data_IF_764843243529
#
_entry.id   IF_764843243529
#
_cell.length_a   1.000
_cell.length_b   1.000
_cell.length_c   1.000
_cell.angle_alpha   90.00
_cell.angle_beta   90.00
_cell.angle_gamma   90.00
#
_symmetry.space_group_name_H-M   'P 1'
#
loop_
_entity.id
_entity.type
_entity.pdbx_description
1 polymer ?
#
# COMPACT_ATOMS: atom_id res chain seq x y z
N UNK A 1 -75.88 -14.79 35.02
CA UNK A 1 -75.61 -14.58 36.86
C UNK A 1 -76.91 -13.80 37.32
N UNK A 2 -78.29 -13.71 37.48
CA UNK A 2 -79.23 -12.56 37.32
C UNK A 2 -79.11 -12.35 39.48
N UNK A 3 -78.91 -11.71 40.00
CA UNK A 3 -79.45 -11.03 41.24
C UNK A 3 -80.85 -10.84 41.53
N UNK A 4 -81.56 -11.49 43.11
CA UNK A 4 -82.56 -11.19 43.07
C UNK A 4 -82.62 -9.93 43.25
N UNK A 5 -84.32 -9.65 43.15
CA UNK A 5 -84.44 -8.10 43.05
C UNK A 5 -84.19 -7.24 44.28
N UNK A 6 -84.21 -7.76 45.57
CA UNK A 6 -84.15 -7.01 46.51
C UNK A 6 -82.85 -7.26 47.07
N UNK A 7 -81.54 -7.55 46.66
CA UNK A 7 -80.39 -7.96 46.42
C UNK A 7 -79.65 -6.88 45.14
N UNK A 8 -80.07 -6.93 44.36
CA UNK A 8 -80.22 -5.54 42.88
C UNK A 8 -80.18 -4.44 43.69
N UNK A 9 -81.61 -3.89 44.36
CA UNK A 9 -81.58 -2.65 45.18
C UNK A 9 -80.68 -2.32 45.64
N UNK A 10 -80.50 -3.17 46.79
CA UNK A 10 -79.47 -3.03 48.24
C UNK A 10 -77.83 -2.71 47.58
N UNK A 11 -77.75 -3.48 46.35
CA UNK A 11 -76.45 -2.91 45.34
C UNK A 11 -76.39 -1.58 44.80
N UNK A 12 -77.07 -1.35 44.31
CA UNK A 12 -77.46 -0.40 43.71
C UNK A 12 -76.92 0.95 44.55
N UNK A 13 -78.09 0.98 45.61
CA UNK A 13 -77.51 2.20 46.07
C UNK A 13 -76.49 2.75 46.88
N UNK A 14 -75.73 1.15 47.34
CA UNK A 14 -74.02 1.07 47.33
C UNK A 14 -73.32 1.88 46.09
N UNK A 15 -73.69 1.31 45.09
CA UNK A 15 -72.78 1.66 43.77
C UNK A 15 -73.44 3.31 43.80
N UNK A 16 -74.76 3.91 43.53
CA UNK A 16 -75.18 5.04 43.50
C UNK A 16 -73.98 5.85 44.62
N UNK A 17 -73.96 5.43 45.77
CA UNK A 17 -73.50 6.24 46.95
C UNK A 17 -71.69 6.43 46.36
N UNK A 18 -71.21 5.27 46.06
CA UNK A 18 -70.10 4.81 45.75
C UNK A 18 -69.54 5.90 44.23
N UNK A 19 -70.19 5.97 43.16
CA UNK A 19 -69.93 7.04 42.10
C UNK A 19 -70.17 8.46 42.39
N UNK A 20 -71.49 8.55 43.29
CA UNK A 20 -71.32 10.17 43.55
C UNK A 20 -70.04 10.59 44.41
N UNK A 21 -69.52 9.96 45.25
CA UNK A 21 -68.40 9.75 45.87
C UNK A 21 -67.20 9.92 45.53
N UNK A 22 -67.52 9.29 44.41
CA UNK A 22 -66.04 9.64 43.54
C UNK A 22 -66.47 10.97 42.56
N UNK A 23 -67.42 11.32 42.11
CA UNK A 23 -67.43 12.18 41.12
C UNK A 23 -66.82 13.51 42.24
N UNK A 24 -67.53 13.36 43.70
CA UNK A 24 -67.27 14.74 44.05
C UNK A 24 -65.94 14.73 44.56
N UNK A 25 -65.52 13.29 44.72
CA UNK A 25 -63.49 13.54 45.14
C UNK A 25 -63.25 14.13 43.87
N UNK A 26 -63.40 13.79 42.46
CA UNK A 26 -62.77 14.84 41.39
C UNK A 26 -63.09 15.59 41.08
N UNK A 27 -64.30 16.57 41.84
CA UNK A 27 -64.30 18.21 41.85
C UNK A 27 -63.13 18.22 42.92
N UNK A 28 -63.21 17.95 43.79
CA UNK A 28 -62.08 18.59 45.16
C UNK A 28 -60.34 18.72 44.55
N UNK A 29 -60.43 17.30 44.28
CA UNK A 29 -59.03 16.52 43.86
C UNK A 29 -58.15 17.48 42.73
N UNK A 30 -57.39 18.25 43.26
CA UNK A 30 -56.64 19.07 42.51
C UNK A 30 -56.15 18.09 40.76
N UNK A 31 -56.10 18.42 39.87
CA UNK A 31 -55.98 18.17 38.57
C UNK A 31 -54.24 18.66 38.10
N UNK A 32 -53.97 19.66 38.93
CA UNK A 32 -52.57 20.19 38.96
C UNK A 32 -52.32 20.78 39.69
N UNK A 33 -50.88 20.87 40.28
CA UNK A 33 -50.56 21.71 41.67
C UNK A 33 -50.74 22.78 41.46
N UNK A 34 -51.04 23.68 40.57
CA UNK A 34 -51.17 25.21 40.69
C UNK A 34 -52.70 25.35 41.42
N UNK A 35 -53.92 24.51 41.53
CA UNK A 35 -55.08 25.01 41.70
C UNK A 35 -54.78 24.67 43.45
N UNK A 36 -53.59 24.31 44.43
CA UNK A 36 -53.25 24.57 45.78
C UNK A 36 -52.30 25.07 46.04
N UNK A 37 -51.99 26.43 46.46
CA UNK A 37 -50.94 26.95 46.82
C UNK A 37 -50.07 26.52 47.49
N UNK A 38 -50.58 25.59 48.98
CA UNK A 38 -49.82 25.12 49.72
C UNK A 38 -49.12 23.82 49.48
N UNK A 39 -49.54 22.77 48.64
CA UNK A 39 -49.05 22.09 47.94
C UNK A 39 -47.68 22.15 47.15
N UNK A 40 -48.01 23.32 46.35
CA UNK A 40 -47.10 23.36 45.48
C UNK A 40 -45.61 24.41 46.42
N UNK A 41 -46.34 24.52 47.56
CA UNK A 41 -45.00 25.14 48.80
C UNK A 41 -44.12 24.35 48.93
N UNK A 42 -44.64 22.86 49.36
CA UNK A 42 -43.83 21.95 49.21
C UNK A 42 -43.30 20.99 48.62
N UNK A 43 -44.12 20.99 47.49
CA UNK A 43 -43.10 20.59 46.39
C UNK A 43 -41.96 21.63 45.82
N UNK A 44 -42.16 22.65 46.00
CA UNK A 44 -41.09 23.88 45.56
C UNK A 44 -40.09 23.91 46.38
N UNK A 45 -40.34 23.97 47.87
CA UNK A 45 -39.28 23.84 49.02
C UNK A 45 -38.55 22.12 48.51
N UNK A 46 -39.14 21.06 48.64
CA UNK A 46 -38.78 20.07 48.20
C UNK A 46 -37.36 20.34 47.00
N UNK A 47 -37.92 20.50 46.34
CA UNK A 47 -37.07 21.01 44.88
C UNK A 47 -36.32 21.74 44.92
N UNK A 48 -36.07 22.90 45.95
CA UNK A 48 -35.44 23.74 46.12
C UNK A 48 -34.28 23.04 47.29
N UNK A 49 -34.49 22.42 47.96
CA UNK A 49 -33.56 21.30 48.69
C UNK A 49 -33.07 20.06 48.39
N UNK A 50 -33.22 20.09 47.31
CA UNK A 50 -32.91 19.30 46.38
C UNK A 50 -31.95 19.19 45.35
N UNK A 51 -32.06 19.96 44.70
CA UNK A 51 -31.44 21.59 44.25
C UNK A 51 -30.15 21.63 44.85
N UNK A 52 -30.51 22.43 46.10
CA UNK A 52 -29.17 22.69 46.86
C UNK A 52 -27.94 21.91 46.99
N UNK A 53 -28.44 20.44 47.70
CA UNK A 53 -27.86 18.89 47.84
C UNK A 53 -27.09 19.19 46.31
N UNK A 54 -27.84 18.99 45.33
CA UNK A 54 -26.77 18.63 43.79
C UNK A 54 -26.31 19.72 44.04
N UNK A 55 -26.17 21.44 43.69
CA UNK A 55 -25.17 22.40 43.70
C UNK A 55 -23.94 21.83 45.06
N UNK A 56 -24.22 21.51 46.18
CA UNK A 56 -23.73 21.15 46.73
C UNK A 56 -22.66 19.90 46.68
N UNK A 57 -22.82 19.01 46.02
CA UNK A 57 -22.38 17.76 45.04
C UNK A 57 -21.12 18.55 44.17
N UNK A 58 -22.01 19.37 43.33
CA UNK A 58 -20.96 19.96 42.25
C UNK A 58 -19.71 20.66 42.85
N UNK A 59 -20.55 21.69 43.77
CA UNK A 59 -19.17 22.53 44.14
C UNK A 59 -18.50 21.64 45.11
N UNK A 60 -18.50 20.70 45.61
CA UNK A 60 -17.37 19.76 46.21
C UNK A 60 -16.53 19.27 45.18
N UNK A 61 -17.25 18.42 44.10
CA UNK A 61 -16.15 17.94 42.49
C UNK A 61 -15.66 19.31 42.29
N UNK A 62 -15.86 20.87 42.23
CA UNK A 62 -15.19 21.11 41.36
C UNK A 62 -14.19 22.07 42.48
N UNK A 63 -14.17 22.27 43.47
CA UNK A 63 -13.15 22.40 45.09
C UNK A 63 -12.01 21.06 44.83
N UNK A 64 -12.23 19.58 44.59
CA UNK A 64 -11.56 18.97 44.66
C UNK A 64 -10.59 19.02 43.30
N UNK A 65 -11.26 18.88 42.06
CA UNK A 65 -10.76 19.44 40.64
C UNK A 65 -9.98 20.86 40.80
N UNK A 66 -9.94 21.32 41.57
CA UNK A 66 -9.48 22.56 42.04
C UNK A 66 -8.33 22.63 42.76
N UNK A 67 -8.01 21.50 43.74
CA UNK A 67 -6.94 21.54 44.34
C UNK A 67 -5.81 20.50 43.92
N UNK A 68 -6.30 20.39 42.53
CA UNK A 68 -5.07 19.13 42.06
C UNK A 68 -4.62 19.89 40.69
N UNK A 69 -3.87 20.73 40.94
CA UNK A 69 -2.57 21.05 39.78
C UNK A 69 -1.20 20.69 39.62
N UNK A 70 -1.25 19.54 40.67
CA UNK A 70 -0.25 18.40 41.05
C UNK A 70 -0.92 17.09 41.19
N UNK A 71 -0.88 16.39 40.07
CA UNK A 71 -0.86 14.83 40.12
C UNK A 71 -1.68 13.92 39.47
N UNK A 72 -1.55 12.77 38.85
CA UNK A 72 -2.31 11.86 37.85
C UNK A 72 -2.58 10.81 39.39
N UNK A 73 -3.83 10.67 39.43
CA UNK A 73 -4.63 9.86 40.02
C UNK A 73 -6.12 9.42 39.12
N UNK A 74 -6.39 8.66 38.12
CA UNK A 74 -7.66 8.64 37.80
C UNK A 74 -8.58 7.60 38.17
N UNK A 75 -8.18 6.88 39.72
CA UNK A 75 -9.06 6.03 39.95
C UNK A 75 -10.07 7.29 40.90
N UNK A 76 -9.33 8.27 41.89
CA UNK A 76 -10.48 8.77 42.20
C UNK A 76 -11.64 9.59 41.17
N UNK A 77 -10.79 10.07 40.01
CA UNK A 77 -12.09 10.72 39.33
C UNK A 77 -13.20 9.64 38.74
N UNK A 78 -12.82 8.82 38.31
CA UNK A 78 -14.18 7.39 38.35
C UNK A 78 -14.85 7.51 39.29
N UNK A 79 -14.18 7.59 41.09
CA UNK A 79 -15.41 8.06 41.84
C UNK A 79 -16.25 8.48 41.94
N UNK A 80 -15.91 9.91 41.85
CA UNK A 80 -16.12 11.07 41.50
C UNK A 80 -17.16 11.59 40.18
N UNK A 81 -17.10 10.32 39.73
CA UNK A 81 -18.02 10.55 38.38
C UNK A 81 -18.83 9.93 39.36
N UNK A 82 -18.52 8.86 39.21
CA UNK A 82 -20.01 7.46 39.91
C UNK A 82 -20.83 8.54 41.11
N UNK A 83 -20.04 8.86 41.87
CA UNK A 83 -20.73 9.66 42.90
C UNK A 83 -21.59 10.49 42.34
N UNK A 84 -21.08 11.52 41.61
CA UNK A 84 -21.85 12.23 41.00
C UNK A 84 -23.33 11.89 40.04
N UNK A 85 -23.07 10.80 39.38
CA UNK A 85 -24.05 9.76 38.97
C UNK A 85 -25.00 9.48 39.83
N UNK A 86 -24.38 8.71 40.33
CA UNK A 86 -25.61 8.34 41.70
C UNK A 86 -26.62 9.25 42.54
N UNK A 87 -26.03 10.49 42.81
CA UNK A 87 -26.46 11.75 43.45
C UNK A 87 -27.83 12.39 42.18
N UNK A 88 -27.08 12.27 40.60
CA UNK A 88 -28.35 12.36 39.84
C UNK A 88 -29.27 11.56 40.06
N UNK A 89 -29.01 10.33 39.76
CA UNK A 89 -30.30 9.24 39.90
C UNK A 89 -31.10 9.34 40.85
N UNK A 90 -30.22 9.48 42.26
CA UNK A 90 -31.78 9.68 43.47
C UNK A 90 -32.19 11.32 43.47
N UNK A 91 -31.76 11.91 42.81
CA UNK A 91 -32.53 13.46 42.54
C UNK A 91 -33.85 12.99 41.20
N UNK A 92 -33.23 12.26 39.85
CA UNK A 92 -34.41 12.02 39.12
C UNK A 92 -35.29 10.57 39.84
N UNK A 93 -35.13 9.84 40.96
CA UNK A 93 -35.71 8.95 41.15
C UNK A 93 -36.88 9.56 42.52
N UNK A 94 -36.64 10.37 43.11
CA UNK A 94 -37.14 11.38 44.05
C UNK A 94 -38.33 12.07 42.92
N UNK A 95 -37.56 12.64 41.79
CA UNK A 95 -38.88 14.12 41.49
C UNK A 95 -39.63 12.59 40.96
N UNK A 96 -39.35 11.55 40.16
CA UNK A 96 -40.19 10.76 39.69
C UNK A 96 -41.39 10.06 40.99
N UNK A 97 -41.09 9.59 41.94
CA UNK A 97 -41.53 9.10 43.03
C UNK A 97 -42.47 10.34 43.76
N UNK A 98 -42.24 11.23 43.43
CA UNK A 98 -43.17 12.52 44.66
C UNK A 98 -44.44 12.48 43.71
N UNK A 99 -45.43 12.01 44.78
CA UNK A 99 -46.75 11.99 44.83
C UNK A 99 -47.53 13.23 44.37
N UNK A 100 -47.29 14.34 44.75
CA UNK A 100 -47.90 16.09 43.62
C UNK A 100 -47.09 16.00 42.63
N UNK A 101 -46.60 15.69 42.02
CA UNK A 101 -45.86 15.49 40.33
C UNK A 101 -47.85 15.58 39.38
N UNK A 102 -47.37 17.10 38.16
CA UNK A 102 -48.58 16.88 37.69
C UNK A 102 -48.80 15.64 36.82
N UNK A 103 -47.96 14.82 36.17
CA UNK A 103 -48.32 13.43 36.21
C UNK A 103 -48.76 12.50 37.18
N UNK A 104 -48.39 12.39 38.01
CA UNK A 104 -49.21 11.61 39.26
C UNK A 104 -50.64 12.13 39.66
N UNK A 105 -50.40 13.54 39.71
CA UNK A 105 -52.14 13.98 40.16
C UNK A 105 -52.83 13.91 39.05
N UNK A 106 -52.28 13.97 37.63
CA UNK A 106 -53.07 13.69 36.18
C UNK A 106 -53.87 12.13 36.65
N UNK A 107 -52.49 11.41 36.43
CA UNK A 107 -52.83 9.80 36.72
C UNK A 107 -54.02 9.46 37.43
N UNK A 108 -53.85 10.05 39.02
CA UNK A 108 -54.58 9.67 39.69
C UNK A 108 -56.26 9.81 39.50
N UNK A 109 -56.36 11.59 38.97
CA UNK A 109 -57.44 11.88 37.66
C UNK A 109 -58.11 11.19 37.30
N UNK A 110 -57.26 10.02 36.32
CA UNK A 110 -57.56 9.39 35.04
C UNK A 110 -58.23 8.07 36.08
N UNK A 111 -57.58 7.67 36.85
CA UNK A 111 -57.74 6.23 37.29
C UNK A 111 -59.00 6.57 38.37
N UNK A 112 -59.34 7.73 39.01
CA UNK A 112 -60.56 7.62 39.18
C UNK A 112 -61.71 7.79 38.88
N UNK A 113 -61.56 8.73 37.86
CA UNK A 113 -62.45 9.09 36.39
C UNK A 113 -62.99 7.51 35.77
N UNK A 114 -61.78 6.72 35.60
CA UNK A 114 -62.15 5.43 35.00
C UNK A 114 -62.92 4.17 36.74
N UNK A 115 -63.02 4.08 37.73
CA UNK A 115 -62.98 3.36 38.37
C UNK A 115 -65.14 3.97 38.30
N UNK A 116 -65.06 5.17 38.00
CA UNK A 116 -66.41 6.37 38.73
C UNK A 116 -67.16 5.65 37.01
N UNK A 117 -66.59 5.79 35.97
CA UNK A 117 -67.46 5.29 34.74
C UNK A 117 -67.63 4.09 34.83
N UNK A 118 -66.56 2.99 35.10
CA UNK A 118 -66.95 1.44 35.30
C UNK A 118 -67.82 1.37 36.49
N UNK A 119 -68.00 2.06 37.41
CA UNK A 119 -68.87 1.74 38.15
C UNK A 119 -70.36 2.57 38.47
N UNK A 120 -70.63 3.24 37.32
CA UNK A 120 -71.59 3.80 37.07
C UNK A 120 -72.26 3.21 35.76
N UNK A 121 -71.87 2.19 34.83
CA UNK A 121 -72.15 1.48 34.15
C UNK A 121 -72.64 0.32 34.83
N UNK A 122 -72.04 -0.27 35.52
CA UNK A 122 -72.39 -1.37 36.90
C UNK A 122 -73.57 -0.75 37.39
N UNK A 123 -73.90 0.37 37.66
CA UNK A 123 -74.64 0.60 38.41
C UNK A 123 -75.85 0.42 37.50
N UNK A 124 -76.34 1.35 36.36
CA UNK A 124 -76.71 1.62 35.55
C UNK A 124 -77.17 -0.26 35.01
N UNK A 125 -76.12 -1.01 34.49
CA UNK A 125 -76.78 -2.63 34.47
C UNK A 125 -77.50 -3.12 35.39
N UNK A 126 -76.90 -3.13 36.66
CA UNK A 126 -77.62 -3.64 38.14
C UNK A 126 -79.22 -2.94 38.13
N UNK A 127 -79.56 -1.95 37.86
CA UNK A 127 -80.79 -1.21 37.95
C UNK A 127 -81.70 -2.31 36.89
N UNK A 128 -81.15 -2.15 35.89
CA UNK A 128 -81.81 -2.37 34.69
C UNK A 128 -82.36 -4.19 34.30
N UNK A 129 -81.21 -5.11 34.30
CA UNK A 129 -80.86 -6.19 34.29
C UNK A 129 -80.57 -7.12 35.11
N UNK A 130 -80.17 -6.65 36.63
CA UNK A 130 -79.76 -7.40 37.85
C UNK A 130 -78.60 -8.00 37.44
N UNK A 131 -77.72 -7.32 36.96
CA UNK A 131 -76.83 -8.47 36.34
C UNK A 131 -75.34 -7.32 36.41
N UNK A 132 -73.81 -8.19 36.49
CA UNK A 132 -72.46 -6.97 36.47
C UNK A 132 -71.70 -7.05 35.27
N UNK A 133 -72.40 -7.96 34.14
CA UNK A 133 -71.04 -8.12 33.22
C UNK A 133 -70.53 -7.11 32.87
N UNK A 134 -70.77 -5.72 32.48
CA UNK A 134 -69.83 -4.87 32.71
C UNK A 134 -68.47 -4.55 33.28
N UNK A 135 -68.41 -5.18 34.57
CA UNK A 135 -67.75 -5.19 35.14
C UNK A 135 -66.79 -6.31 34.75
N UNK A 136 -67.03 -7.09 34.82
CA UNK A 136 -66.52 -8.78 34.13
C UNK A 136 -65.78 -7.92 32.97
N UNK A 137 -66.21 -7.62 32.43
CA UNK A 137 -65.28 -7.09 30.88
C UNK A 137 -64.45 -6.17 31.03
N UNK A 138 -64.78 -4.96 31.52
CA UNK A 138 -63.88 -4.25 32.18
C UNK A 138 -62.48 -4.44 32.97
N UNK A 139 -62.88 -5.80 33.92
CA UNK A 139 -61.83 -6.25 34.05
C UNK A 139 -60.77 -6.98 33.63
N UNK A 140 -61.30 -7.87 32.43
CA UNK A 140 -60.73 -8.16 31.49
C UNK A 140 -59.78 -7.66 30.77
N UNK A 141 -60.65 -6.38 30.34
CA UNK A 141 -60.06 -5.89 29.28
C UNK A 141 -58.73 -5.20 30.25
N UNK A 142 -58.72 -4.39 31.32
CA UNK A 142 -57.65 -3.93 32.18
C UNK A 142 -56.41 -5.38 32.10
N UNK A 143 -56.83 -6.10 32.33
CA UNK A 143 -56.00 -7.47 32.87
C UNK A 143 -55.36 -7.21 31.26
N UNK A 144 -56.06 -7.41 30.40
CA UNK A 144 -55.36 -7.75 28.75
C UNK A 144 -54.51 -6.29 28.23
N UNK A 145 -54.83 -5.31 28.67
CA UNK A 145 -54.13 -3.91 28.75
C UNK A 145 -52.77 -3.74 29.47
N UNK A 146 -52.87 -4.84 31.12
CA UNK A 146 -51.88 -4.70 31.79
C UNK A 146 -50.87 -5.58 30.65
N UNK A 147 -51.39 -6.55 30.37
CA UNK A 147 -50.00 -8.08 29.76
C UNK A 147 -49.51 -7.06 28.38
N UNK A 148 -50.40 -6.16 27.43
CA UNK A 148 -49.96 -5.58 26.67
C UNK A 148 -48.62 -4.79 26.87
N UNK A 149 -48.88 -4.16 27.90
CA UNK A 149 -47.82 -3.18 28.37
C UNK A 149 -46.50 -4.08 28.74
N UNK A 150 -46.74 -5.34 29.80
CA UNK A 150 -45.85 -5.96 30.31
C UNK A 150 -44.67 -6.48 28.85
N UNK A 151 -45.70 -6.96 27.85
CA UNK A 151 -45.13 -7.55 26.73
C UNK A 151 -44.02 -6.86 25.83
N UNK A 152 -44.56 -4.95 26.36
CA UNK A 152 -44.15 -4.00 25.28
C UNK A 152 -42.92 -3.42 26.07
N UNK A 153 -42.76 -3.50 27.37
CA UNK A 153 -41.65 -3.44 28.06
C UNK A 153 -40.68 -4.10 28.05
N UNK A 154 -40.83 -5.23 27.57
CA UNK A 154 -39.87 -6.29 27.59
C UNK A 154 -38.95 -6.37 26.46
N UNK A 155 -40.08 -6.56 25.32
CA UNK A 155 -39.54 -6.19 24.15
C UNK A 155 -38.59 -4.92 23.73
N UNK A 156 -39.12 -3.75 24.70
CA UNK A 156 -38.17 -2.50 24.11
C UNK A 156 -36.79 -2.77 25.22
N UNK A 157 -36.52 -3.16 26.12
CA UNK A 157 -35.60 -3.63 26.99
C UNK A 157 -34.47 -4.20 26.20
N UNK A 158 -35.16 -5.58 25.33
CA UNK A 158 -34.68 -6.49 24.70
C UNK A 158 -33.99 -5.61 23.65
N UNK A 159 -34.74 -4.85 22.74
CA UNK A 159 -34.03 -4.09 21.56
C UNK A 159 -33.19 -3.24 22.11
N UNK A 160 -33.43 -2.45 23.41
CA UNK A 160 -32.26 -1.52 24.07
C UNK A 160 -30.78 -2.23 24.32
N UNK A 161 -31.05 -3.56 24.29
CA UNK A 161 -29.97 -4.80 24.74
C UNK A 161 -29.09 -4.63 23.59
N UNK A 162 -30.14 -5.11 22.47
CA UNK A 162 -29.67 -5.86 21.54
C UNK A 162 -28.70 -4.06 20.32
N UNK A 163 -29.90 -3.05 20.38
CA UNK A 163 -28.38 -1.50 19.71
C UNK A 163 -27.54 -1.57 20.55
N UNK A 164 -27.81 -1.50 21.76
CA UNK A 164 -26.17 -1.51 22.83
C UNK A 164 -25.04 -2.82 22.11
N UNK A 165 -25.70 -3.36 21.81
CA UNK A 165 -24.55 -4.98 21.49
C UNK A 165 -23.83 -4.30 20.31
N UNK A 166 -25.13 -4.30 19.09
CA UNK A 166 -24.61 -3.85 18.02
C UNK A 166 -23.79 -2.55 17.52
N UNK A 167 -23.94 -1.13 18.81
CA UNK A 167 -23.20 -0.07 18.27
C UNK A 167 -21.69 -0.72 19.07
N UNK A 168 -21.31 -1.54 20.14
CA UNK A 168 -20.31 -2.07 20.44
C UNK A 168 -19.25 -2.37 19.20
N UNK A 169 -20.47 -3.99 18.17
CA UNK A 169 -20.08 -4.27 17.54
C UNK A 169 -19.37 -3.44 16.46
N UNK A 170 -20.36 -2.65 16.00
CA UNK A 170 -19.97 -1.81 15.23
C UNK A 170 -18.43 -0.78 15.35
N UNK A 171 -18.13 -0.14 16.62
CA UNK A 171 -17.07 0.55 16.86
C UNK A 171 -16.20 -0.60 16.60
N UNK A 172 -16.14 -1.86 17.05
CA UNK A 172 -14.89 -2.60 17.37
C UNK A 172 -14.35 -2.81 15.77
N UNK A 173 -15.46 -3.04 14.91
CA UNK A 173 -15.37 -3.44 13.41
C UNK A 173 -14.56 -1.99 12.29
N UNK A 174 -14.98 -1.37 13.23
CA UNK A 174 -14.24 0.61 12.64
C UNK A 174 -13.32 0.29 13.17
N UNK A 175 -12.64 0.02 14.29
CA UNK A 175 -11.44 0.38 15.13
C UNK A 175 -10.46 -1.08 14.38
N UNK A 176 -10.95 -1.76 13.79
CA UNK A 176 -10.42 -3.06 13.12
C UNK A 176 -9.98 -2.51 11.43
N UNK A 177 -10.93 -2.74 10.73
CA UNK A 177 -10.83 -1.91 9.26
C UNK A 177 -9.99 -0.77 9.49
N UNK A 178 -9.68 0.24 10.73
CA UNK A 178 -9.16 1.75 10.48
C UNK A 178 -7.55 0.99 10.58
N UNK A 179 -6.75 -0.09 11.51
CA UNK A 179 -5.97 -0.34 11.46
C UNK A 179 -5.39 -1.49 10.50
N UNK A 180 -6.33 -2.51 9.67
CA UNK A 180 -6.07 -3.28 9.27
C UNK A 180 -5.51 -1.67 7.35
N UNK A 181 -6.46 -1.27 6.80
CA UNK A 181 -6.08 0.06 6.23
C UNK A 181 -4.55 0.62 6.73
N UNK A 182 -4.17 1.10 8.24
CA UNK A 182 -3.37 1.60 8.20
C UNK A 182 -1.98 0.44 7.91
N UNK A 183 -2.08 -0.54 8.42
CA UNK A 183 -1.01 -1.58 7.93
C UNK A 183 -0.69 -1.67 6.37
N UNK A 184 -2.18 -1.45 5.87
CA UNK A 184 -1.97 -1.94 4.35
C UNK A 184 -0.95 -0.98 3.82
N UNK A 185 -1.27 0.65 3.98
CA UNK A 185 -0.59 1.68 3.89
C UNK A 185 1.00 1.34 3.82
N UNK A 186 1.43 1.42 5.42
CA UNK A 186 2.05 0.94 5.45
C UNK A 186 3.09 -0.40 4.79
N UNK A 187 3.06 -1.18 4.31
CA UNK A 187 3.17 -2.20 3.07
C UNK A 187 2.95 -1.81 1.64
N UNK A 188 2.23 -0.50 1.44
CA UNK A 188 2.10 0.01 0.34
C UNK A 188 3.71 0.93 -0.11
N UNK A 189 3.85 1.71 1.36
CA UNK A 189 5.11 2.78 1.39
C UNK A 189 6.33 1.82 0.93
N UNK A 190 6.04 0.46 1.73
CA UNK A 190 7.56 -0.69 1.98
C UNK A 190 8.09 -0.61 0.31
N UNK A 191 6.76 -1.25 -0.32
CA UNK A 191 6.74 -1.61 -1.83
C UNK A 191 6.95 -0.58 -2.44
N UNK A 192 6.52 0.48 -2.63
CA UNK A 192 6.88 1.71 -3.26
C UNK A 192 8.49 2.30 -3.01
N UNK A 193 8.99 2.07 -2.16
CA UNK A 193 10.69 2.25 -1.51
C UNK A 193 11.20 1.21 -2.33
N UNK A 194 11.04 -0.24 -2.01
CA UNK A 194 12.22 -1.43 -2.63
C UNK A 194 11.81 -0.95 -4.39
N UNK A 195 10.77 -0.43 -4.71
CA UNK A 195 10.61 -0.12 -6.57
C UNK A 195 11.78 0.73 -6.42
N UNK A 196 11.60 1.65 -5.96
CA UNK A 196 12.39 2.83 -6.34
C UNK A 196 14.05 2.60 -6.19
N UNK A 197 14.07 1.46 -4.99
CA UNK A 197 15.66 1.36 -5.32
C UNK A 197 16.20 -0.14 -6.08
N UNK A 198 15.20 -0.73 -6.32
CA UNK A 198 15.25 -1.91 -7.80
C UNK A 198 15.26 -0.85 -9.01
N UNK A 199 14.73 -0.29 -9.64
CA UNK A 199 14.57 1.07 -10.63
C UNK A 199 15.92 1.64 -10.52
N UNK A 200 16.30 1.86 -9.31
CA UNK A 200 17.64 2.87 -9.08
C UNK A 200 18.99 2.00 -9.62
N UNK A 201 19.03 0.76 -9.35
CA UNK A 201 19.51 -0.57 -8.99
C UNK A 201 19.70 -1.07 -10.48
N UNK A 202 18.67 -1.01 -10.98
CA UNK A 202 18.94 -1.67 -12.26
C UNK A 202 19.14 -0.50 -13.26
N UNK A 203 18.39 0.55 -13.37
CA UNK A 203 19.10 1.56 -14.24
C UNK A 203 21.08 1.94 -14.29
N UNK A 204 21.78 1.77 -12.54
CA UNK A 204 22.99 2.13 -13.02
C UNK A 204 23.72 0.94 -13.36
N UNK A 205 22.92 -0.72 -13.12
CA UNK A 205 23.57 -1.85 -13.85
C UNK A 205 23.80 -1.75 -15.35
N UNK A 206 22.88 -1.24 -15.91
CA UNK A 206 22.68 -1.32 -16.96
C UNK A 206 23.47 -0.09 -17.58
N UNK A 207 23.65 0.78 -17.24
CA UNK A 207 24.78 2.03 -17.55
C UNK A 207 26.12 1.46 -17.42
N UNK A 208 26.30 0.53 -16.39
CA UNK A 208 27.96 -0.04 -15.97
C UNK A 208 27.87 -1.07 -17.38
N UNK A 209 27.04 -1.64 -17.77
CA UNK A 209 27.15 -2.99 -18.33
C UNK A 209 26.77 -2.12 -20.33
N UNK A 210 26.12 -1.30 -19.89
CA UNK A 210 26.50 -0.87 -21.28
C UNK A 210 27.79 -0.04 -21.89
N UNK A 211 28.39 0.94 -20.47
CA UNK A 211 29.74 1.34 -20.67
C UNK A 211 30.97 0.66 -20.73
N UNK A 212 30.95 -0.69 -20.09
CA UNK A 212 32.01 -1.60 -20.34
C UNK A 212 31.94 -2.33 -21.58
N UNK A 213 30.73 -2.36 -22.27
CA UNK A 213 30.74 -2.95 -23.43
C UNK A 213 31.53 -2.02 -24.24
N UNK A 214 31.35 -1.06 -24.55
CA UNK A 214 31.49 0.00 -25.60
C UNK A 214 33.26 0.11 -24.79
N UNK A 215 33.78 0.14 -23.54
CA UNK A 215 34.93 0.25 -23.41
C UNK A 215 36.08 -0.81 -24.14
N UNK A 216 35.13 -1.85 -24.19
CA UNK A 216 35.53 -3.55 -24.54
C UNK A 216 36.19 -3.30 -26.23
N UNK A 217 35.00 -2.67 -27.04
CA UNK A 217 34.94 -2.39 -27.84
C UNK A 217 35.93 -1.68 -28.71
N UNK A 218 35.74 -0.48 -27.88
CA UNK A 218 37.07 0.54 -27.98
C UNK A 218 38.23 -0.15 -28.14
N UNK A 219 38.88 -0.91 -26.42
CA UNK A 219 39.59 -1.56 -26.49
C UNK A 219 39.82 -2.62 -27.34
N UNK A 220 39.15 -3.27 -28.29
CA UNK A 220 39.47 -4.22 -29.49
C UNK A 220 39.92 -3.73 -30.55
N UNK A 221 39.66 -2.60 -30.62
CA UNK A 221 39.14 -1.76 -31.78
C UNK A 221 40.21 -1.28 -32.32
N UNK A 222 41.33 -0.64 -31.12
CA UNK A 222 42.32 0.03 -30.91
C UNK A 222 43.26 -1.07 -30.78
N UNK A 223 43.25 -2.26 -30.56
CA UNK A 223 44.30 -3.19 -30.24
C UNK A 223 44.19 -3.98 -31.94
N UNK A 224 43.37 -3.95 -32.58
CA UNK A 224 43.12 -4.39 -34.01
C UNK A 224 43.86 -3.09 -34.80
N UNK A 225 43.60 -2.10 -34.49
CA UNK A 225 44.65 -0.97 -35.24
C UNK A 225 45.90 -0.78 -35.16
N UNK A 226 46.44 -0.75 -33.80
CA UNK A 226 47.93 -1.34 -33.95
C UNK A 226 48.46 -1.96 -34.48
N UNK A 227 47.53 -3.45 -34.23
CA UNK A 227 48.10 -4.86 -35.27
C UNK A 227 48.14 -4.58 -36.59
N UNK A 228 47.46 -3.96 -36.93
CA UNK A 228 47.00 -3.14 -38.64
C UNK A 228 48.20 -2.66 -39.12
N UNK A 229 48.74 -1.85 -38.19
CA UNK A 229 49.56 -0.52 -38.59
C UNK A 229 51.09 -1.49 -38.60
N UNK A 230 51.05 -2.44 -37.34
CA UNK A 230 52.46 -3.40 -37.36
C UNK A 230 52.44 -3.68 -38.72
N UNK A 231 51.79 -4.75 -39.62
CA UNK A 231 51.57 -5.07 -40.74
C UNK A 231 51.54 -4.37 -42.00
N UNK A 232 51.13 -3.14 -41.52
CA UNK A 232 51.43 -2.27 -42.85
C UNK A 232 52.82 -1.85 -42.84
N UNK A 233 53.56 -1.62 -41.69
CA UNK A 233 54.52 -0.90 -41.54
C UNK A 233 55.96 -2.19 -41.92
N UNK A 234 55.63 -3.82 -41.76
CA UNK A 234 56.51 -4.82 -42.13
C UNK A 234 56.38 -5.17 -43.24
N UNK A 235 54.72 -4.77 -43.99
CA UNK A 235 54.78 -4.88 -45.42
C UNK A 235 55.47 -3.45 -46.19
N UNK A 236 55.32 -2.65 -45.93
CA UNK A 236 56.38 -1.51 -46.51
C UNK A 236 57.84 -1.60 -46.80
N UNK A 237 58.18 -1.81 -45.74
CA UNK A 237 60.01 -2.30 -45.03
C UNK A 237 60.55 -3.93 -46.06
N UNK A 238 58.91 -4.91 -46.39
CA UNK A 238 59.58 -6.18 -46.95
C UNK A 238 59.50 -5.63 -48.51
N UNK A 239 58.69 -4.75 -48.91
CA UNK A 239 58.46 -4.04 -50.26
C UNK A 239 60.17 -3.19 -50.70
N UNK A 240 60.15 -2.52 -49.66
CA UNK A 240 61.75 -1.96 -50.30
C UNK A 240 62.64 -2.82 -50.04
N UNK A 241 62.88 -3.61 -49.52
CA UNK A 241 63.72 -5.28 -49.21
C UNK A 241 63.41 -5.51 -50.65
N UNK A 242 62.88 -5.98 -50.97
CA UNK A 242 62.27 -6.74 -52.73
C UNK A 242 62.71 -5.71 -53.61
N UNK A 243 62.93 -4.26 -53.47
CA UNK A 243 63.32 -3.43 -54.19
C UNK A 243 64.44 -2.84 -54.83
N UNK A 244 65.42 -3.11 -53.18
CA UNK A 244 66.90 -3.31 -52.86
C UNK A 244 67.10 -4.49 -53.55
N UNK A 245 66.89 -5.59 -53.55
CA UNK A 245 67.15 -6.80 -53.86
C UNK A 245 67.05 -6.95 -55.52
N UNK A 246 65.90 -6.67 -56.24
CA UNK A 246 66.21 -6.13 -57.26
C UNK A 246 66.96 -5.64 -58.35
N UNK A 247 67.25 -4.23 -57.95
CA UNK A 247 68.15 -3.35 -58.00
C UNK A 247 69.67 -3.98 -57.69
N UNK A 248 69.90 -4.88 -57.02
CA UNK A 248 71.07 -5.30 -56.81
C UNK A 248 71.38 -6.28 -57.89
N UNK A 249 70.24 -7.14 -57.80
CA UNK A 249 70.00 -8.15 -59.15
C UNK A 249 70.42 -7.81 -60.28
N UNK A 250 70.06 -6.44 -61.03
CA UNK A 250 69.69 -6.03 -61.99
C UNK A 250 71.01 -5.44 -62.21
N UNK A 251 71.82 -5.06 -61.29
CA UNK A 251 73.31 -4.30 -61.53
C UNK A 251 74.29 -5.50 -61.18
N UNK A 252 74.16 -6.89 -60.53
CA UNK A 252 74.95 -7.94 -60.79
C UNK A 252 74.84 -8.50 -61.95
N UNK A 253 73.64 -8.74 -63.04
CA UNK A 253 73.48 -8.99 -63.67
C UNK A 253 74.18 -8.19 -65.12
N UNK A 254 74.01 -7.16 -64.83
CA UNK A 254 74.76 -5.77 -65.90
C UNK A 254 76.24 -6.19 -65.71
N UNK A 255 76.83 -6.10 -64.35
CA UNK A 255 78.09 -6.74 -64.42
C UNK A 255 78.91 -8.00 -65.09
N UNK A 256 78.21 -8.80 -64.91
CA UNK A 256 78.07 -10.11 -65.18
C UNK A 256 77.71 -10.10 -66.82
N UNK A 257 76.97 -9.60 -67.38
CA UNK A 257 76.66 -10.05 -69.13
C UNK A 257 78.17 -8.80 -69.35
N UNK A 258 78.10 -7.67 -68.80
CA UNK A 258 79.76 -6.79 -69.38
C UNK A 258 80.89 -7.79 -68.94
N UNK A 259 81.16 -8.45 -67.73
CA UNK A 259 82.11 -9.43 -68.10
C UNK A 259 82.99 -10.60 -69.21
N UNK A 260 80.90 -11.34 -68.74
CA UNK A 260 81.06 -12.25 -70.23
C UNK A 260 81.68 -11.45 -71.81
N UNK A 261 80.97 -10.60 -71.91
CA UNK A 261 81.29 -9.73 -73.33
C UNK A 261 82.77 -9.16 -73.38
N UNK A 262 83.23 -9.30 -72.30
CA UNK A 262 84.79 -8.40 -72.51
C UNK A 262 85.65 -10.02 -72.73
N UNK A 263 85.33 -11.14 -71.81
CA UNK A 263 85.65 -12.76 -71.89
C UNK A 263 85.60 -13.12 -73.38
N UNK A 264 84.47 -13.04 -73.97
CA UNK A 264 84.54 -13.46 -75.41
C UNK A 264 85.32 -12.73 -76.24
N UNK A 265 85.50 -11.47 -76.42
CA UNK A 265 85.93 -10.74 -77.06
C UNK A 265 87.59 -11.29 -76.92
N UNK A 266 88.22 -10.93 -75.69
CA UNK A 266 89.25 -11.76 -75.46
C UNK A 266 89.51 -13.23 -75.78
N UNK A 267 88.69 -14.12 -75.96
CA UNK A 267 88.62 -15.45 -76.54
C UNK A 267 88.93 -15.31 -78.01
N UNK A 268 87.91 -14.18 -78.73
CA UNK A 268 87.79 -14.00 -80.17
C UNK A 268 89.02 -13.82 -80.17
N UNK A 269 89.88 -12.22 -79.93
CA UNK A 269 91.60 -12.24 -79.94
C UNK A 269 92.26 -12.88 -79.98
N UNK A 270 92.64 -14.09 -79.01
CA UNK A 270 93.10 -14.66 -78.98
C UNK A 270 93.26 -16.10 -80.04
N UNK A 271 91.96 -16.46 -80.58
CA UNK A 271 91.34 -16.75 -81.69
C UNK A 271 92.43 -16.49 -83.16
N UNK A 272 92.28 -15.43 -83.05
CA UNK A 272 92.24 -14.61 -84.29
C UNK A 272 94.31 -14.84 -84.40
N UNK A 273 94.77 -14.34 -83.01
CA UNK A 273 96.20 -14.56 -83.37
C UNK A 273 96.47 -15.83 -83.02
N UNK A 274 96.07 -16.87 -82.50
CA UNK A 274 96.24 -18.38 -82.84
C UNK A 274 96.45 -18.30 -84.55
N UNK A 275 95.63 -18.02 -85.11
CA UNK A 275 95.08 -18.78 -86.34
C UNK A 275 96.27 -17.74 -87.20
N UNK A 276 96.47 -16.55 -86.78
CA UNK A 276 97.32 -15.60 -87.43
C UNK A 276 99.20 -16.45 -87.38
N UNK A 277 99.66 -16.83 -85.84
CA UNK A 277 100.72 -17.31 -85.88
C UNK A 277 100.59 -18.70 -86.51
N UNK A 278 99.87 -19.30 -86.33
CA UNK A 278 99.68 -20.61 -86.99
C UNK A 278 99.87 -20.74 -88.41
N UNK A 279 99.28 -19.67 -88.87
CA UNK A 279 99.63 -19.35 -90.31
C UNK A 279 101.21 -18.82 -90.74
N UNK A 280 101.95 -17.85 -90.06
CA UNK A 280 102.85 -17.79 -90.23
C UNK A 280 103.64 -18.72 -89.91
N UNK A 281 103.59 -19.40 -89.09
CA UNK A 281 104.48 -20.52 -88.51
C UNK A 281 104.59 -21.81 -89.51
N UNK A 282 103.67 -22.01 -90.48
CA UNK A 282 102.82 -22.60 -91.25
C UNK A 282 103.91 -21.98 -92.90
N UNK A 283 103.65 -20.66 -93.01
CA UNK A 283 104.40 -19.94 -93.94
C UNK A 283 105.69 -20.37 -93.81
N UNK A 284 106.31 -19.67 -92.72
CA UNK A 284 107.88 -20.22 -92.39
C UNK A 284 108.37 -21.88 -92.98
N UNK A 285 107.28 -22.60 -92.57
CA UNK A 285 107.86 -24.19 -92.40
C UNK A 285 107.70 -24.22 -93.68
N UNK A 286 106.83 -23.57 -94.71
CA UNK A 286 106.50 -24.03 -95.92
C UNK A 286 108.21 -23.33 -96.81
N UNK A 287 108.72 -22.03 -96.40
CA UNK A 287 109.69 -21.51 -96.51
C UNK A 287 110.89 -22.74 -96.38
N UNK A 288 111.37 -23.23 -95.22
CA UNK A 288 112.35 -23.86 -94.68
C UNK A 288 112.30 -24.95 -95.46
N UNK A 289 110.56 -25.65 -95.92
CA UNK A 289 110.91 -26.87 -96.87
C UNK A 289 111.32 -26.56 -98.21
N UNK A 290 110.82 -25.41 -98.83
CA UNK A 290 111.94 -24.89 -100.19
C UNK A 290 113.04 -24.04 -100.21
N UNK A 291 113.64 -24.16 -99.17
CA UNK A 291 114.83 -23.94 -98.82
C UNK A 291 115.95 -25.45 -98.69
N UNK A 292 115.46 -26.04 -97.72
CA UNK A 292 115.33 -27.89 -97.94
C UNK A 292 115.88 -28.55 -99.57
N UNK A 293 114.92 -27.90 -100.00
CA UNK A 293 113.98 -29.17 -101.65
C UNK A 293 115.61 -28.04 -102.38
N UNK A 294 115.74 -26.41 -102.26
CA UNK A 294 116.91 -26.04 -103.46
C UNK A 294 118.24 -26.59 -102.48
N UNK A 295 118.44 -26.65 -101.47
CA UNK A 295 119.63 -27.09 -100.67
C UNK A 295 119.87 -28.65 -101.06
N UNK A 296 118.84 -29.60 -101.21
CA UNK A 296 119.24 -31.02 -101.48
C UNK A 296 118.91 -31.03 -103.08
N UNK A 297 118.72 -29.92 -104.09
CA UNK A 297 119.32 -29.45 -105.45
C UNK A 297 120.28 -29.52 -105.25
N UNK A 298 121.02 -28.50 -104.71
CA UNK A 298 122.27 -28.35 -104.46
C UNK A 298 123.28 -29.25 -104.60
N UNK A 299 123.13 -30.57 -103.94
CA UNK A 299 123.76 -31.31 -103.18
C UNK A 299 123.43 -32.51 -104.33
N UNK A 300 122.32 -32.82 -104.73
CA UNK A 300 122.41 -33.67 -105.86
C UNK A 300 123.46 -33.06 -106.89
N UNK A 301 123.10 -31.70 -107.27
CA UNK A 301 123.91 -30.77 -108.69
C UNK A 301 125.46 -31.27 -107.61
N UNK A 302 126.06 -31.20 -106.61
CA UNK A 302 127.56 -31.35 -106.46
C UNK A 302 127.81 -32.89 -106.72
N UNK A 303 126.94 -33.55 -105.79
CA UNK A 303 127.22 -35.40 -106.33
C UNK A 303 127.17 -35.74 -107.22
N UNK A 304 126.65 -34.90 -108.46
CA UNK A 304 126.73 -35.00 -109.68
C UNK A 304 128.28 -34.88 -110.32
N UNK A 305 128.79 -34.12 -109.68
CA UNK A 305 130.52 -33.30 -109.96
C UNK A 305 131.55 -34.06 -109.59
N UNK A 306 131.34 -35.12 -108.29
CA UNK A 306 132.14 -35.90 -108.29
C UNK A 306 132.11 -37.27 -108.28
#
# INVERSE_FOLDING_TARGET
>A
MAFSHSMAVSLSAVLEDTVNQLGILGKIMPVSLQAHPEANKFVQTNITSMISSQLEAERTMEAALSARTEGKDSGLIQEFIGNLTTSNRLVDQSMRQNPLTKDNLQKIQEDRQFCEDVLAEVYKEMQAKHSFQSLLKAVKMEKDRKLGLQRTIIKEEQGRRKIKQLQRQLQDIKKEKELEIQQRNEMIAHLKDQLQEMKAKSNMEGKYVKKNAENQVHQNQQHCQIQEQTYKDELEELKRKVDEEVRTHVGIEEYLKKHQTMLEEKVEHWMDKYDKDVDAKQQELSTLKSSKANDLERLQELTRKY
#
